data_IF_583457699741
#
_entry.id   IF_583457699741
#
_cell.length_a   1.000
_cell.length_b   1.000
_cell.length_c   1.000
_cell.angle_alpha   90.00
_cell.angle_beta   90.00
_cell.angle_gamma   90.00
#
_symmetry.space_group_name_H-M   'P 1'
#
loop_
_entity.id
_entity.type
_entity.pdbx_description
1 polymer ?
#
# COMPACT_ATOMS: atom_id res chain seq x y z
N UNK A 1 20.84 -16.69 -7.89
CA UNK A 1 19.83 -17.17 -7.53
C UNK A 1 19.54 -16.37 -6.36
N UNK A 2 20.14 -16.12 -5.40
CA UNK A 2 19.54 -14.88 -3.90
C UNK A 2 18.99 -14.03 -4.67
N UNK A 3 18.86 -13.33 -5.71
CA UNK A 3 18.64 -12.00 -5.66
C UNK A 3 17.32 -12.19 -6.43
N UNK A 4 17.17 -12.83 -7.02
CA UNK A 4 15.95 -13.54 -7.21
C UNK A 4 14.64 -14.19 -6.41
N UNK A 5 15.05 -15.06 -5.37
CA UNK A 5 14.67 -15.51 -4.39
C UNK A 5 14.43 -14.04 -3.22
N UNK A 6 15.05 -13.13 -3.19
CA UNK A 6 15.01 -12.21 -2.46
C UNK A 6 13.92 -11.06 -2.75
N UNK A 7 13.83 -10.68 -4.10
CA UNK A 7 12.96 -9.90 -5.04
C UNK A 7 11.31 -10.42 -4.87
N UNK A 8 11.22 -12.12 -4.83
CA UNK A 8 9.78 -12.01 -4.53
C UNK A 8 9.90 -12.40 -3.61
N UNK A 9 10.24 -12.38 -2.56
CA UNK A 9 9.95 -12.36 -0.89
C UNK A 9 9.53 -10.84 -0.48
N UNK A 10 10.72 -9.90 -0.76
CA UNK A 10 10.51 -8.51 -0.93
C UNK A 10 9.20 -7.60 -1.75
N UNK A 11 9.13 -8.46 -3.03
CA UNK A 11 7.99 -7.76 -3.42
C UNK A 11 6.24 -8.19 -2.91
N UNK A 12 6.12 -9.68 -2.58
CA UNK A 12 5.16 -9.94 -1.80
C UNK A 12 4.91 -9.47 -0.45
N UNK A 13 6.29 -9.36 0.31
CA UNK A 13 5.63 -8.63 1.23
C UNK A 13 4.79 -7.12 1.44
N UNK A 14 5.76 -6.89 0.62
CA UNK A 14 5.63 -5.31 0.11
C UNK A 14 3.78 -5.22 -0.67
N UNK A 15 3.67 -6.00 -1.46
CA UNK A 15 1.72 -6.16 -1.88
C UNK A 15 1.12 -6.15 -0.47
N UNK A 16 1.31 -7.20 0.30
CA UNK A 16 0.60 -7.61 1.34
C UNK A 16 0.79 -6.88 1.85
N UNK A 17 1.84 -5.59 2.31
CA UNK A 17 2.09 -4.92 3.29
C UNK A 17 1.22 -3.57 2.89
N UNK A 18 1.32 -3.44 1.56
CA UNK A 18 0.39 -2.35 0.66
C UNK A 18 -1.58 -2.82 0.59
N UNK A 19 -1.68 -4.05 0.56
CA UNK A 19 -3.50 -4.39 0.98
C UNK A 19 -3.41 -4.34 1.99
N UNK A 20 -3.02 -4.40 3.40
CA UNK A 20 -3.33 -4.27 4.66
C UNK A 20 -3.57 -3.18 4.87
N UNK A 21 -2.16 -2.06 4.30
CA UNK A 21 -2.99 -0.59 4.75
C UNK A 21 -3.90 0.00 4.26
N UNK A 22 -4.39 -0.23 3.09
CA UNK A 22 -5.31 0.04 2.17
C UNK A 22 -6.47 -0.63 2.88
N UNK A 23 -6.78 -2.22 3.16
CA UNK A 23 -7.90 -2.47 4.09
C UNK A 23 -7.88 -1.86 5.52
N UNK A 24 -6.92 -1.68 6.20
CA UNK A 24 -7.12 -0.94 7.09
C UNK A 24 -7.61 0.53 7.31
N UNK A 25 -7.55 1.04 6.80
CA UNK A 25 -7.84 2.59 6.20
C UNK A 25 -9.65 2.41 5.44
N UNK A 26 -9.52 1.07 4.69
CA UNK A 26 -11.16 1.02 4.72
C UNK A 26 -12.24 0.94 5.55
N UNK A 27 -12.01 -0.11 6.72
CA UNK A 27 -11.88 -0.28 8.11
C UNK A 27 -12.65 0.68 9.28
N UNK A 28 -11.27 1.91 8.89
CA UNK A 28 -11.54 2.77 9.84
C UNK A 28 -11.50 4.12 9.03
N UNK A 29 -12.45 4.59 8.33
CA UNK A 29 -12.59 5.68 7.83
C UNK A 29 -12.29 6.70 8.63
N UNK A 30 -11.72 7.90 8.48
CA UNK A 30 -11.13 9.08 9.41
C UNK A 30 -12.84 10.09 10.01
N UNK A 31 -12.84 9.76 11.00
CA UNK A 31 -14.19 9.77 11.82
C UNK A 31 -14.87 11.57 10.75
N UNK A 32 -16.49 10.52 10.74
CA UNK A 32 -17.05 11.65 9.94
C UNK A 32 -17.74 12.63 11.26
N UNK A 33 -17.15 13.74 11.42
CA UNK A 33 -17.52 14.29 12.60
C UNK A 33 -18.98 14.45 13.34
N UNK A 34 -19.07 14.07 14.32
CA UNK A 34 -20.05 13.67 15.18
C UNK A 34 -21.25 15.28 15.28
N UNK A 35 -22.08 15.40 15.29
CA UNK A 35 -23.03 16.73 15.64
C UNK A 35 -22.43 17.51 16.91
N UNK A 36 -21.89 16.75 17.75
CA UNK A 36 -21.02 17.59 19.05
C UNK A 36 -19.65 18.78 18.64
N UNK A 37 -18.97 18.56 17.28
CA UNK A 37 -17.86 19.40 16.76
C UNK A 37 -17.83 20.69 16.30
N UNK A 38 -18.74 21.43 17.29
CA UNK A 38 -19.02 22.67 16.91
C UNK A 38 -17.82 23.78 17.87
N UNK A 39 -17.03 23.50 17.65
CA UNK A 39 -15.50 24.48 17.63
C UNK A 39 -14.44 25.03 16.14
N UNK A 40 -14.11 26.19 15.76
CA UNK A 40 -13.69 26.44 14.38
C UNK A 40 -12.41 26.33 14.99
N UNK A 41 -11.88 25.14 15.14
CA UNK A 41 -9.99 25.07 15.47
C UNK A 41 -9.69 25.12 13.76
N UNK A 42 -9.77 26.11 13.02
CA UNK A 42 -9.43 26.70 11.66
C UNK A 42 -9.03 27.60 10.95
N UNK A 43 -7.77 27.79 11.41
CA UNK A 43 -6.53 28.69 10.65
C UNK A 43 -6.06 27.85 9.69
N UNK A 44 -6.66 26.36 9.43
CA UNK A 44 -6.40 25.60 8.49
C UNK A 44 -7.67 24.77 7.63
N UNK A 45 -7.66 25.51 6.33
CA UNK A 45 -8.70 24.86 5.59
C UNK A 45 -8.69 23.51 5.59
N UNK A 46 -9.40 22.84 5.86
CA UNK A 46 -9.41 21.29 5.64
C UNK A 46 -9.86 21.27 4.20
N UNK A 47 -8.78 20.92 3.11
CA UNK A 47 -9.07 20.56 1.82
C UNK A 47 -8.59 19.27 1.46
N UNK A 48 -9.60 18.45 0.70
CA UNK A 48 -9.32 17.91 0.38
C UNK A 48 -8.88 16.76 -0.39
N UNK A 49 -8.04 16.03 -0.17
CA UNK A 49 -6.46 15.50 -0.44
C UNK A 49 -6.84 14.49 -0.66
N UNK A 50 -5.63 13.52 -1.40
CA UNK A 50 -4.89 12.11 -1.27
C UNK A 50 -5.13 12.02 0.18
N UNK A 51 -5.57 10.77 0.65
CA UNK A 51 -4.72 10.45 2.01
C UNK A 51 -3.31 9.85 2.14
N UNK A 52 -2.37 10.23 2.84
CA UNK A 52 -1.43 9.58 2.98
C UNK A 52 -1.04 7.54 2.56
N UNK A 53 -2.04 7.76 3.36
CA UNK A 53 -2.35 5.97 3.95
C UNK A 53 -2.71 5.45 2.42
N UNK A 54 -3.52 5.84 1.17
CA UNK A 54 -3.99 5.38 -0.05
C UNK A 54 -2.40 5.38 -0.62
N UNK A 55 -1.92 6.86 -0.79
CA UNK A 55 -0.59 6.75 -1.66
C UNK A 55 0.16 5.31 -1.34
N UNK A 56 0.43 5.88 0.00
CA UNK A 56 1.68 4.62 0.24
C UNK A 56 1.00 3.18 0.23
N UNK A 57 -0.23 2.78 0.41
CA UNK A 57 -0.78 1.68 -0.06
C UNK A 57 -1.03 0.98 -0.99
N UNK A 58 -1.41 2.17 -2.04
CA UNK A 58 -1.27 1.95 -3.32
C UNK A 58 -0.07 1.82 -3.97
N UNK A 59 1.04 2.77 -3.93
CA UNK A 59 2.53 1.93 -4.13
C UNK A 59 2.86 1.01 -3.64
N UNK A 60 3.13 0.47 -2.36
CA UNK A 60 3.38 -0.33 -2.19
C UNK A 60 2.99 -1.55 -2.80
N UNK A 61 1.37 -1.55 -2.83
CA UNK A 61 0.97 -3.08 -3.49
C UNK A 61 1.72 -2.74 -4.99
N UNK A 62 1.64 -1.42 -6.13
CA UNK A 62 1.61 -2.34 -7.33
C UNK A 62 2.85 -2.32 -7.24
N UNK A 63 4.37 -1.64 -6.39
CA UNK A 63 6.03 -2.29 -6.81
C UNK A 63 5.90 -3.14 -6.17
N UNK A 64 5.68 -3.39 -5.16
CA UNK A 64 5.29 -5.00 -4.61
C UNK A 64 4.68 -6.39 -5.44
N UNK A 65 3.84 -5.93 -6.33
CA UNK A 65 3.46 -6.54 -7.59
C UNK A 65 4.06 -6.82 -8.31
N UNK A 66 4.94 -5.77 -8.84
CA UNK A 66 5.96 -5.84 -9.72
C UNK A 66 6.82 -6.77 -9.80
N UNK A 67 7.24 -6.25 -8.71
CA UNK A 67 8.66 -6.53 -8.20
C UNK A 67 8.72 -8.74 -7.80
N UNK A 68 7.69 -8.97 -6.97
CA UNK A 68 6.86 -10.23 -6.31
C UNK A 68 7.20 -10.96 -7.90
N UNK A 69 6.03 -10.68 -9.12
CA UNK A 69 5.89 -11.07 -10.24
C UNK A 69 7.39 -11.67 -10.97
N UNK A 70 7.66 -10.67 -11.26
CA UNK A 70 9.47 -10.08 -12.02
C UNK A 70 10.29 -11.66 -11.27
N UNK A 71 10.42 -11.52 -9.86
CA UNK A 71 11.48 -12.27 -9.26
C UNK A 71 10.93 -13.86 -9.48
N UNK A 72 9.23 -13.89 -9.23
CA UNK A 72 8.50 -15.44 -9.57
C UNK A 72 9.09 -15.88 -10.80
N UNK A 73 9.04 -14.43 -12.09
CA UNK A 73 9.37 -15.37 -13.48
C UNK A 73 10.53 -15.64 -14.04
N UNK A 74 11.76 -15.15 -13.14
CA UNK A 74 12.93 -15.54 -13.26
C UNK A 74 13.56 -16.60 -12.79
N UNK A 75 12.52 -16.82 -11.55
CA UNK A 75 12.67 -18.05 -10.64
C UNK A 75 12.53 -19.12 -11.86
N UNK A 76 11.05 -19.51 -12.24
CA UNK A 76 9.95 -20.15 -12.81
C UNK A 76 10.94 -20.76 -14.88
N UNK A 77 11.17 -19.08 -15.40
CA UNK A 77 12.08 -19.38 -16.99
C UNK A 77 13.40 -20.41 -16.76
N UNK A 78 14.05 -19.78 -15.49
CA UNK A 78 14.97 -20.70 -15.56
C UNK A 78 15.35 -21.85 -14.98
N UNK A 79 14.09 -22.77 -14.54
CA UNK A 79 14.15 -24.16 -14.33
C UNK A 79 13.46 -25.05 -15.17
N UNK A 80 12.83 -24.00 -16.53
CA UNK A 80 12.75 -24.44 -18.02
C UNK A 80 13.29 -24.87 -18.98
N UNK A 81 14.95 -23.98 -18.63
CA UNK A 81 15.78 -24.61 -19.66
C UNK A 81 16.54 -25.63 -18.91
#
# INVERSE_FOLDING_TARGET
MVAAVLATWVGSAMFVGGLVVLFHRWTHPVSSFGWFAYAPLSDTVFTPGLSPALVVGSVLTVVGAALGAFGAGMLIGRRSR
#
